data_IF_037849388416
#
_entry.id   IF_037849388416
#
_cell.length_a   1.000
_cell.length_b   1.000
_cell.length_c   1.000
_cell.angle_alpha   90.00
_cell.angle_beta   90.00
_cell.angle_gamma   90.00
#
_symmetry.space_group_name_H-M   'P 1'
#
loop_
_entity.id
_entity.type
_entity.pdbx_description
1 polymer ?
#
# COMPACT_ATOMS: atom_id res chain seq x y z
N UNK A 1 -2.67 -40.17 7.32
CA UNK A 1 -3.13 -39.04 7.56
C UNK A 1 -3.39 -38.23 8.07
N UNK A 2 -2.51 -37.11 7.73
CA UNK A 2 -2.11 -35.71 8.54
C UNK A 2 -2.93 -34.81 8.55
N UNK A 3 -3.67 -34.38 9.25
CA UNK A 3 -4.49 -33.11 9.07
C UNK A 3 -3.31 -31.85 9.39
N UNK A 4 -3.57 -31.33 8.24
CA UNK A 4 -2.32 -30.47 8.23
C UNK A 4 -2.91 -28.70 8.69
N UNK A 5 -2.81 -28.35 9.90
CA UNK A 5 -3.18 -26.96 10.53
C UNK A 5 -2.80 -26.14 9.87
N UNK A 6 -3.82 -25.45 9.08
CA UNK A 6 -4.14 -24.23 8.40
C UNK A 6 -4.71 -23.24 9.81
N UNK A 7 -4.01 -22.56 10.54
CA UNK A 7 -4.51 -21.57 11.49
C UNK A 7 -4.48 -20.31 10.72
N UNK A 8 -5.52 -20.34 9.79
CA UNK A 8 -5.98 -19.13 9.15
C UNK A 8 -6.80 -18.12 10.06
N UNK A 9 -6.42 -17.07 10.64
CA UNK A 9 -7.15 -15.98 11.54
C UNK A 9 -6.66 -14.68 11.00
N UNK A 10 -5.92 -14.18 10.22
CA UNK A 10 -5.71 -12.67 9.51
C UNK A 10 -7.45 -12.39 9.36
N UNK A 11 -8.04 -11.34 10.85
CA UNK A 11 -9.14 -11.38 10.94
C UNK A 11 -9.72 -10.03 9.43
N UNK A 12 -9.74 -10.32 8.46
CA UNK A 12 -10.56 -9.39 7.33
C UNK A 12 -10.83 -10.20 6.68
N UNK A 13 -12.02 -10.22 6.66
CA UNK A 13 -13.37 -10.75 5.65
C UNK A 13 -12.99 -9.82 4.23
N UNK A 14 -12.94 -10.73 3.12
CA UNK A 14 -12.84 -10.03 1.62
C UNK A 14 -14.18 -9.34 1.22
N UNK A 15 -14.02 -8.71 1.27
CA UNK A 15 -15.45 -8.08 0.64
C UNK A 15 -15.31 -7.97 -0.72
N UNK A 16 -16.71 -7.70 -1.50
CA UNK A 16 -17.40 -8.24 -2.68
C UNK A 16 -16.44 -7.58 -3.43
N UNK A 17 -15.53 -6.36 -3.74
CA UNK A 17 -14.66 -5.80 -4.46
C UNK A 17 -13.47 -5.84 -4.14
N UNK A 18 -12.69 -6.70 -3.13
CA UNK A 18 -11.54 -7.16 -3.04
C UNK A 18 -10.68 -7.36 -4.68
N UNK A 19 -11.67 -8.81 -5.10
CA UNK A 19 -11.22 -9.32 -6.25
C UNK A 19 -10.71 -8.37 -7.58
N UNK A 20 -11.62 -7.26 -7.59
CA UNK A 20 -11.54 -6.07 -9.00
C UNK A 20 -10.32 -5.10 -8.33
N UNK A 21 -10.31 -4.82 -7.19
CA UNK A 21 -8.92 -4.08 -6.51
C UNK A 21 -7.63 -4.99 -6.84
N UNK A 22 -8.12 -6.17 -6.27
CA UNK A 22 -6.46 -7.09 -6.44
C UNK A 22 -6.15 -7.23 -7.92
N UNK A 23 -7.09 -7.81 -8.90
CA UNK A 23 -7.10 -7.13 -10.24
C UNK A 23 -6.97 -6.96 -10.70
N UNK A 24 -7.05 -5.14 -10.58
CA UNK A 24 -6.63 -4.12 -11.26
C UNK A 24 -5.20 -3.37 -10.76
N UNK A 25 -4.93 -4.04 -9.32
CA UNK A 25 -3.35 -3.49 -9.28
C UNK A 25 -2.59 -4.43 -9.66
N UNK A 26 -2.89 -5.61 -9.90
CA UNK A 26 -2.09 -6.50 -10.65
C UNK A 26 -2.01 -6.35 -11.67
N UNK A 27 -3.27 -6.19 -12.79
CA UNK A 27 -2.82 -5.43 -14.25
C UNK A 27 -1.98 -4.61 -14.42
N UNK A 28 -1.95 -3.50 -13.29
CA UNK A 28 -1.10 -2.32 -13.08
C UNK A 28 0.67 -3.11 -12.87
N UNK A 29 0.54 -3.87 -12.36
CA UNK A 29 2.25 -4.31 -12.20
C UNK A 29 2.58 -4.87 -13.15
N UNK A 30 1.84 -6.07 -14.06
CA UNK A 30 2.23 -6.76 -15.09
C UNK A 30 2.88 -5.75 -15.85
N UNK A 31 1.98 -4.87 -16.54
CA UNK A 31 2.18 -3.76 -17.34
C UNK A 31 3.60 -3.09 -17.21
N UNK A 32 3.98 -3.19 -15.72
CA UNK A 32 5.32 -2.67 -15.65
C UNK A 32 6.42 -3.71 -15.66
N UNK A 33 5.85 -4.84 -15.14
CA UNK A 33 7.18 -5.81 -15.14
C UNK A 33 7.34 -6.29 -16.72
N UNK A 34 6.11 -7.20 -17.31
CA UNK A 34 6.18 -7.41 -18.48
C UNK A 34 6.07 -8.51 -18.19
N UNK A 35 5.82 -8.61 -17.03
CA UNK A 35 5.60 -10.62 -16.86
C UNK A 35 4.27 -10.65 -16.11
N UNK A 36 3.50 -11.65 -15.87
CA UNK A 36 1.99 -12.46 -14.84
C UNK A 36 2.66 -13.74 -14.48
N UNK A 37 2.44 -13.69 -13.23
CA UNK A 37 2.14 -15.04 -12.53
C UNK A 37 1.49 -16.05 -12.87
N UNK A 38 1.41 -17.29 -13.01
CA UNK A 38 0.66 -18.06 -12.98
C UNK A 38 -0.32 -18.53 -11.58
N UNK A 39 0.23 -17.89 -10.53
CA UNK A 39 -0.78 -18.36 -9.59
C UNK A 39 -1.88 -17.49 -9.68
N UNK A 40 -3.27 -18.03 -9.33
CA UNK A 40 -4.09 -17.28 -9.10
C UNK A 40 -3.80 -15.84 -7.76
N UNK A 41 -4.90 -15.05 -7.67
CA UNK A 41 -4.98 -13.81 -6.57
C UNK A 41 -3.49 -13.32 -5.63
N UNK A 42 -4.09 -13.77 -4.63
CA UNK A 42 -2.86 -12.52 -3.66
C UNK A 42 -1.32 -13.06 -3.97
N UNK A 43 -1.37 -14.51 -3.88
CA UNK A 43 0.02 -14.91 -4.12
C UNK A 43 0.85 -14.91 -5.33
N UNK A 44 0.09 -15.01 -6.41
CA UNK A 44 0.43 -14.04 -7.95
C UNK A 44 0.90 -12.50 -7.91
N UNK A 45 0.16 -11.99 -7.21
CA UNK A 45 0.51 -10.76 -6.77
C UNK A 45 1.86 -10.46 -5.96
N UNK A 46 1.96 -10.89 -5.36
CA UNK A 46 3.27 -11.14 -4.55
C UNK A 46 4.57 -12.01 -5.17
N UNK A 47 4.62 -12.81 -6.20
CA UNK A 47 5.45 -13.11 -6.79
C UNK A 47 5.60 -12.23 -8.11
N UNK A 48 4.46 -10.82 -8.49
CA UNK A 48 5.16 -10.47 -9.13
C UNK A 48 5.46 -9.19 -8.58
N UNK A 49 5.60 -8.89 -7.27
CA UNK A 49 6.24 -8.08 -6.87
C UNK A 49 8.07 -8.17 -6.47
N UNK A 50 8.02 -10.06 -6.24
CA UNK A 50 9.30 -10.27 -6.55
C UNK A 50 10.18 -10.06 -7.16
N UNK A 51 9.25 -10.21 -8.54
CA UNK A 51 10.16 -9.84 -9.88
C UNK A 51 10.18 -8.70 -10.14
N UNK A 52 9.59 -7.84 -9.79
CA UNK A 52 9.72 -6.41 -9.69
C UNK A 52 11.04 -5.89 -8.83
N UNK A 53 11.25 -6.55 -8.00
CA UNK A 53 12.88 -6.25 -7.22
C UNK A 53 13.48 -6.52 -7.78
N UNK A 54 13.33 -8.25 -8.84
CA UNK A 54 14.69 -8.46 -9.14
C UNK A 54 15.05 -7.91 -10.81
N UNK A 55 14.04 -7.17 -11.07
CA UNK A 55 14.15 -6.68 -12.35
C UNK A 55 15.41 -5.92 -12.76
N UNK A 56 15.43 -5.26 -11.83
CA UNK A 56 16.13 -3.94 -11.75
C UNK A 56 17.49 -4.24 -11.08
N UNK A 57 18.28 -3.81 -11.35
CA UNK A 57 19.83 -3.54 -10.61
C UNK A 57 19.89 -2.92 -9.06
N UNK A 58 18.94 -1.73 -9.28
CA UNK A 58 19.08 -0.71 -8.27
C UNK A 58 17.98 -0.61 -7.58
N UNK A 59 18.13 -0.45 -6.27
CA UNK A 59 16.44 -0.12 -5.71
C UNK A 59 15.82 1.21 -5.94
N UNK A 60 16.40 2.51 -6.66
CA UNK A 60 15.55 3.46 -7.14
C UNK A 60 14.57 3.48 -8.48
N UNK A 61 15.48 2.31 -9.44
CA UNK A 61 14.78 2.01 -9.99
C UNK A 61 13.44 0.94 -9.71
N UNK A 62 13.51 0.39 -9.13
CA UNK A 62 12.49 -0.38 -8.56
C UNK A 62 11.36 0.60 -8.00
N UNK A 63 11.54 1.59 -6.89
CA UNK A 63 10.97 2.63 -6.17
C UNK A 63 10.00 3.78 -7.09
N UNK A 64 11.20 3.98 -8.46
CA UNK A 64 10.65 4.66 -9.10
C UNK A 64 9.35 3.98 -10.11
N UNK A 65 9.54 2.66 -10.35
CA UNK A 65 8.48 1.43 -10.96
C UNK A 65 7.37 1.50 -10.40
N UNK A 66 7.56 1.50 -8.90
CA UNK A 66 6.57 1.23 -8.07
C UNK A 66 5.82 2.72 -8.09
N UNK A 67 6.40 3.93 -7.85
CA UNK A 67 5.44 5.29 -8.18
C UNK A 67 4.69 5.20 -9.39
N UNK A 68 5.17 4.81 -10.71
CA UNK A 68 4.64 4.72 -11.63
C UNK A 68 3.47 3.88 -11.62
N UNK A 69 3.47 2.23 -10.91
CA UNK A 69 2.47 1.95 -10.78
C UNK A 69 1.08 2.42 -10.02
N UNK A 70 1.56 2.60 -8.85
CA UNK A 70 0.72 3.76 -8.35
C UNK A 70 -0.12 4.88 -8.61
N UNK A 71 0.53 5.86 -9.54
CA UNK A 71 0.18 6.86 -10.40
C UNK A 71 -0.91 6.60 -11.59
N UNK A 72 -0.39 4.88 -12.08
CA UNK A 72 -1.43 4.58 -13.00
C UNK A 72 -2.65 3.60 -12.32
N UNK A 73 -2.76 4.20 -10.57
CA UNK A 73 -4.07 3.54 -10.35
C UNK A 73 -5.46 4.47 -10.85
N UNK A 74 -4.91 5.62 -10.53
CA UNK A 74 -5.61 7.08 -10.40
C UNK A 74 -5.32 7.75 -11.83
N UNK A 75 -7.13 8.32 -12.34
CA UNK A 75 -6.50 9.17 -13.59
C UNK A 75 -6.01 10.63 -12.98
N UNK A 76 -4.98 10.76 -14.01
CA UNK A 76 -3.60 12.34 -14.33
C UNK A 76 -4.73 13.08 -13.43
N UNK A 77 -5.93 13.73 -13.62
CA UNK A 77 -6.75 14.86 -13.14
C UNK A 77 -7.25 14.48 -12.03
N UNK A 78 -7.21 13.59 -11.29
CA UNK A 78 -7.64 13.18 -9.93
C UNK A 78 -6.46 13.75 -8.93
N UNK A 79 -5.53 13.02 -9.33
CA UNK A 79 -4.35 13.69 -8.69
C UNK A 79 -3.44 14.86 -8.92
N UNK A 80 -4.08 15.66 -9.90
CA UNK A 80 -3.84 17.03 -9.87
C UNK A 80 -4.77 17.54 -9.27
N UNK A 81 -6.52 17.36 -9.14
CA UNK A 81 -7.19 18.33 -8.71
C UNK A 81 -7.03 17.88 -7.31
N UNK A 82 -6.82 16.72 -6.41
CA UNK A 82 -6.40 16.55 -4.84
C UNK A 82 -5.18 17.10 -4.60
N UNK A 83 -4.00 17.04 -5.26
CA UNK A 83 -2.89 18.39 -5.20
C UNK A 83 -2.90 19.64 -4.88
N UNK A 84 -4.27 20.34 -5.76
CA UNK A 84 -4.42 22.10 -6.29
C UNK A 84 -5.48 21.94 -4.94
N UNK A 85 -6.61 21.53 -4.97
CA UNK A 85 -7.77 21.71 -4.15
C UNK A 85 -7.35 20.95 -2.44
N UNK A 86 -6.99 19.95 -2.30
CA UNK A 86 -7.46 19.46 -1.01
C UNK A 86 -6.29 19.63 0.07
N UNK A 87 -5.33 19.40 -0.52
CA UNK A 87 -4.05 19.13 -0.11
C UNK A 87 -3.41 20.53 0.76
N UNK A 88 -3.90 21.85 -0.24
CA UNK A 88 -3.72 22.88 0.82
C UNK A 88 -4.43 23.65 2.13
N UNK A 89 -5.85 23.07 1.41
CA UNK A 89 -6.89 23.35 2.61
C UNK A 89 -6.75 23.07 4.14
N UNK A 90 -6.43 24.17 4.98
CA UNK A 90 -6.26 24.10 6.38
C UNK A 90 -4.91 23.40 6.80
N UNK A 91 -3.56 23.57 6.26
CA UNK A 91 -2.69 23.47 6.83
C UNK A 91 -2.82 21.77 6.10
N UNK A 92 -2.99 21.13 5.26
CA UNK A 92 -3.27 19.76 4.75
C UNK A 92 -3.86 19.09 6.06
N UNK A 93 -4.74 18.94 7.00
CA UNK A 93 -5.34 18.40 7.77
C UNK A 93 -6.19 17.64 7.09
N UNK A 94 -7.45 18.01 6.42
CA UNK A 94 -8.34 17.05 5.56
C UNK A 94 -7.53 16.18 4.43
N UNK A 95 -6.88 16.61 4.17
CA UNK A 95 -6.36 15.86 2.96
C UNK A 95 -5.42 14.40 3.71
N UNK A 96 -4.60 14.55 4.72
CA UNK A 96 -4.16 13.92 5.87
C UNK A 96 -5.55 12.93 6.09
N UNK A 97 -6.32 13.41 7.24
CA UNK A 97 -7.57 12.71 7.75
C UNK A 97 -7.96 11.82 6.40
N UNK A 98 -8.41 12.38 5.41
CA UNK A 98 -9.17 11.98 4.27
C UNK A 98 -8.52 10.70 3.57
N UNK A 99 -7.17 10.80 3.79
CA UNK A 99 -6.12 9.74 3.00
C UNK A 99 -6.30 8.72 3.89
N UNK A 100 -6.19 8.79 5.03
CA UNK A 100 -6.12 8.12 6.17
C UNK A 100 -7.26 7.01 5.99
N UNK A 101 -8.42 7.81 6.09
CA UNK A 101 -9.57 7.24 6.01
C UNK A 101 -10.15 5.89 5.23
N UNK A 102 -9.56 6.87 3.50
CA UNK A 102 -9.78 6.26 2.19
C UNK A 102 -9.01 4.66 2.22
N UNK A 103 -7.44 5.02 2.78
CA UNK A 103 -6.31 3.89 2.78
C UNK A 103 -7.02 2.82 3.33
N UNK A 104 -7.65 3.29 5.02
CA UNK A 104 -8.17 1.98 6.16
C UNK A 104 -9.19 1.75 5.24
N UNK A 105 -9.96 2.28 4.83
CA UNK A 105 -11.16 1.46 3.63
C UNK A 105 -11.14 0.68 2.70
N UNK A 106 -9.72 1.05 1.96
CA UNK A 106 -9.99 0.68 0.41
C UNK A 106 -8.93 -0.53 0.34
N UNK A 107 -7.50 -0.15 1.29
CA UNK A 107 -6.19 -0.89 1.20
C UNK A 107 -6.33 -2.45 1.89
N UNK A 108 -7.61 -2.72 2.07
CA UNK A 108 -7.71 -3.46 3.94
C UNK A 108 -7.42 -5.20 2.91
N UNK A 109 -8.09 -5.36 1.50
CA UNK A 109 -7.31 -6.54 0.38
C UNK A 109 -6.15 -6.79 0.69
N UNK A 110 -5.02 -5.23 0.61
CA UNK A 110 -3.61 -5.56 0.06
C UNK A 110 -3.18 -5.60 1.37
N UNK A 111 -2.94 -5.07 2.77
CA UNK A 111 -2.46 -4.73 3.94
C UNK A 111 -3.05 -5.54 4.88
N UNK A 112 -4.38 -6.20 4.84
CA UNK A 112 -5.05 -6.82 5.86
C UNK A 112 -5.99 -5.53 7.18
N UNK A 113 -6.03 -5.73 8.28
CA UNK A 113 -6.84 -5.24 8.93
C UNK A 113 -6.40 -3.85 8.91
N UNK A 114 -6.81 -2.94 8.63
CA UNK A 114 -6.23 -1.25 8.78
C UNK A 114 -7.47 -0.22 10.15
N UNK A 115 -6.86 0.07 10.58
CA UNK A 115 -8.28 1.19 11.36
C UNK A 115 -7.31 2.10 11.40
N UNK A 116 -8.42 3.90 11.17
CA UNK A 116 -7.31 5.13 11.81
C UNK A 116 -7.14 5.30 12.97
N UNK A 117 -6.29 6.05 13.16
CA UNK A 117 -5.89 6.17 14.81
C UNK A 117 -4.94 8.25 14.57
N UNK A 118 -5.00 8.58 15.69
CA UNK A 118 -5.30 9.64 16.11
C UNK A 118 -3.33 9.59 15.93
N UNK A 119 -2.60 10.79 15.76
CA UNK A 119 -1.65 11.50 16.08
C UNK A 119 -1.50 13.00 16.59
N UNK A 120 -0.57 13.19 17.13
CA UNK A 120 -0.31 13.68 18.20
C UNK A 120 0.69 14.42 17.34
N UNK A 121 0.04 15.63 16.70
CA UNK A 121 0.79 16.71 15.84
C UNK A 121 1.35 17.19 17.27
N UNK A 122 2.35 18.83 16.56
CA UNK A 122 2.77 20.39 16.91
C UNK A 122 1.44 20.83 17.44
N UNK A 123 0.85 20.92 16.52
CA UNK A 123 -0.46 21.71 16.28
C UNK A 123 -2.13 21.42 16.85
N UNK A 124 -1.90 19.88 17.43
CA UNK A 124 -3.30 19.17 18.14
C UNK A 124 -3.31 17.48 17.35
N UNK A 125 -3.55 17.04 17.84
CA UNK A 125 -4.36 15.50 17.74
C UNK A 125 -4.94 15.18 16.44
N UNK A 126 -4.96 14.51 15.61
CA UNK A 126 -5.11 14.20 14.33
C UNK A 126 -5.76 13.13 13.60
N UNK A 127 -6.75 12.26 13.08
CA UNK A 127 -7.51 11.13 12.66
C UNK A 127 -6.51 11.16 10.93
N UNK A 128 -5.52 10.81 11.25
CA UNK A 128 -4.45 10.92 10.04
C UNK A 128 -3.42 9.72 9.72
N UNK A 129 -3.54 9.06 10.91
CA UNK A 129 -2.49 7.65 10.96
C UNK A 129 -3.46 6.53 10.63
N UNK A 130 -2.70 5.74 10.34
CA UNK A 130 -3.33 4.09 9.87
C UNK A 130 -2.25 3.08 10.53
N UNK A 131 -2.84 2.40 11.16
CA UNK A 131 -2.69 1.65 11.76
C UNK A 131 -3.17 -0.32 10.92
N UNK A 132 -2.43 -0.66 10.74
CA UNK A 132 -2.28 -2.04 9.91
C UNK A 132 -1.67 -2.96 11.08
N UNK A 133 -3.01 -4.06 11.97
CA UNK A 133 -2.34 -4.47 12.89
C UNK A 133 -1.44 -5.93 12.27
N UNK A 134 -1.94 -6.28 10.82
CA UNK A 134 -0.61 -7.49 10.67
C UNK A 134 -1.00 -7.19 9.28
N UNK A 135 0.13 -6.36 8.54
CA UNK A 135 0.28 -6.43 7.33
C UNK A 135 0.52 -7.71 6.18
N UNK A 136 -0.28 -7.73 5.41
CA UNK A 136 -0.57 -8.96 4.85
C UNK A 136 0.68 -9.47 3.48
N UNK A 137 0.80 -8.08 2.92
CA UNK A 137 1.68 -8.00 1.80
C UNK A 137 3.36 -7.99 2.39
N UNK A 138 3.43 -7.40 3.92
CA UNK A 138 5.00 -7.69 4.40
C UNK A 138 5.28 -9.05 5.15
N UNK A 139 4.15 -10.12 5.72
CA UNK A 139 3.90 -11.21 6.01
C UNK A 139 4.48 -12.17 4.56
N UNK A 140 3.71 -11.89 3.86
CA UNK A 140 3.50 -12.80 2.61
C UNK A 140 5.08 -12.52 1.64
N UNK A 141 5.46 -11.49 1.55
CA UNK A 141 7.09 -10.96 0.72
C UNK A 141 8.08 -11.65 1.50
N UNK A 142 7.86 -12.14 3.31
CA UNK A 142 9.12 -12.25 3.78
C UNK A 142 10.40 -12.35 3.42
N UNK A 143 10.47 -10.70 3.20
CA UNK A 143 11.56 -9.66 2.75
C UNK A 143 11.25 -8.37 2.96
N UNK A 144 12.10 -7.90 3.67
CA UNK A 144 12.35 -6.23 4.24
C UNK A 144 12.61 -5.59 3.18
N UNK A 145 13.44 -5.78 2.52
CA UNK A 145 13.92 -5.49 0.98
C UNK A 145 12.67 -4.98 0.20
N UNK A 146 11.50 -6.31 -0.11
CA UNK A 146 11.02 -5.88 -1.05
C UNK A 146 9.51 -5.05 -0.15
N UNK A 147 9.40 -4.99 1.28
CA UNK A 147 8.41 -4.06 2.11
C UNK A 147 9.09 -2.59 1.77
N UNK A 148 10.20 -2.41 2.25
CA UNK A 148 10.61 -1.27 1.99
C UNK A 148 10.83 -0.70 0.62
N UNK A 149 11.37 -1.23 -0.44
CA UNK A 149 11.62 -0.52 -1.83
C UNK A 149 10.49 -0.64 -2.88
N UNK A 150 9.18 -1.84 -2.30
CA UNK A 150 7.86 -1.76 -3.27
C UNK A 150 6.89 -1.52 -2.51
N UNK A 151 6.81 -0.90 -1.53
CA UNK A 151 5.60 -0.62 -0.96
C UNK A 151 6.16 0.80 0.20
N UNK A 152 6.82 0.90 1.08
CA UNK A 152 7.01 1.88 2.18
C UNK A 152 7.64 3.40 1.29
N UNK A 153 8.83 3.62 0.61
CA UNK A 153 9.37 4.12 0.33
C UNK A 153 8.87 4.88 -1.23
N UNK A 154 8.14 4.15 -2.01
CA UNK A 154 7.12 4.18 -3.08
C UNK A 154 6.02 5.12 -2.99
N UNK A 155 5.30 4.59 -1.28
CA UNK A 155 3.92 5.23 -1.51
C UNK A 155 3.80 6.12 -0.45
N UNK A 156 5.03 6.16 0.24
CA UNK A 156 5.91 8.11 0.62
C UNK A 156 6.08 8.99 -0.59
N UNK A 157 7.04 8.45 -1.11
CA UNK A 157 7.24 9.43 -2.79
C UNK A 157 5.77 10.11 -3.46
N UNK A 158 4.93 8.46 -3.60
CA UNK A 158 3.94 8.98 -4.40
C UNK A 158 2.57 10.17 -3.45
N UNK A 159 2.68 9.66 -2.21
CA UNK A 159 1.53 10.51 -1.68
C UNK A 159 2.74 11.85 -1.61
N UNK A 160 3.36 12.20 -1.20
CA UNK A 160 4.67 13.52 -1.13
C UNK A 160 4.07 14.13 -2.33
N UNK A 161 4.77 13.30 -3.54
CA UNK A 161 4.91 14.33 -4.52
C UNK A 161 3.53 14.34 -5.56
N UNK A 162 3.05 13.56 -5.31
CA UNK A 162 1.85 13.75 -5.73
C UNK A 162 0.66 14.07 -5.72
N UNK A 163 0.28 13.55 -4.63
CA UNK A 163 -0.97 13.64 -3.84
C UNK A 163 -1.12 15.29 -2.67
N UNK A 164 0.56 15.70 -2.49
CA UNK A 164 1.40 16.71 -1.54
C UNK A 164 0.82 16.55 -0.32
N UNK A 165 1.13 15.60 0.32
CA UNK A 165 0.45 15.16 1.68
C UNK A 165 2.66 14.58 2.20
N UNK A 166 2.96 15.31 3.16
CA UNK A 166 3.75 14.56 3.97
C UNK A 166 3.31 13.12 5.05
N UNK A 167 3.51 11.64 3.75
CA UNK A 167 3.75 10.70 4.76
C UNK A 167 4.60 9.79 5.37
N UNK A 168 4.73 9.47 6.75
CA UNK A 168 5.95 8.62 7.17
C UNK A 168 5.35 6.98 7.67
N UNK A 169 6.00 5.94 7.15
CA UNK A 169 5.76 4.88 6.92
C UNK A 169 6.65 3.51 8.29
N UNK A 170 6.14 3.15 9.08
CA UNK A 170 6.60 2.35 10.23
C UNK A 170 5.93 1.07 9.80
N UNK A 171 7.59 -0.05 9.10
CA UNK A 171 7.23 -1.63 8.91
C UNK A 171 7.84 -1.99 10.33
N UNK A 172 7.01 -2.71 10.87
CA UNK A 172 7.56 -3.49 12.19
C UNK A 172 7.63 -5.31 11.60
N UNK A 173 9.23 -5.36 11.95
CA UNK A 173 9.66 -6.77 11.42
C UNK A 173 9.74 -7.93 11.86
N UNK A 174 8.99 -7.85 13.14
CA UNK A 174 8.82 -9.10 14.56
C UNK A 174 7.37 -9.15 14.50
N UNK A 175 6.76 -8.64 14.34
CA UNK A 175 5.05 -8.65 14.43
C UNK A 175 4.42 -8.47 13.36
N UNK A 176 4.85 -7.97 12.20
CA UNK A 176 4.68 -7.59 10.73
C UNK A 176 3.39 -6.46 10.80
N UNK A 177 3.28 -5.74 11.82
CA UNK A 177 2.47 -4.68 12.12
C UNK A 177 3.15 -3.48 10.82
N UNK A 178 2.39 -2.32 10.68
CA UNK A 178 2.55 -1.29 10.11
C UNK A 178 1.85 -0.07 10.57
N UNK A 179 2.27 1.09 10.37
CA UNK A 179 2.21 2.49 10.84
C UNK A 179 2.56 3.51 9.57
#
# INVERSE_FOLDING_TARGET
PSKNNTKTDSNYEPGPLDSVFLSFFRAKMVKEVGWNSEKPGYDGLIEIANRLMMKHKNRLDTEEATVRILRSLFPPLVLLLFRLLVAPLAGGRPAAMMTARVTAATCQWLMGRSTVIALDLPDGSCNSGVLVERCRYLEASKCAGICIHTCKLPTQMFIKEYMGIPLHMEPNFNDFSCQ
#
